data_IF_027636029906
#
_entry.id   IF_027636029906
#
_cell.length_a   1.000
_cell.length_b   1.000
_cell.length_c   1.000
_cell.angle_alpha   90.00
_cell.angle_beta   90.00
_cell.angle_gamma   90.00
#
_symmetry.space_group_name_H-M   'P 1'
#
loop_
_entity.id
_entity.type
_entity.pdbx_description
1 polymer ?
#
# COMPACT_ATOMS: atom_id res chain seq x y z
N UNK A 1 -11.55 3.99 6.48
CA UNK A 1 -10.73 5.55 5.36
C UNK A 1 -11.71 6.64 5.97
N UNK A 2 -10.83 7.42 6.40
CA UNK A 2 -11.41 8.55 6.63
C UNK A 2 -11.71 9.43 5.24
N UNK A 3 -12.37 10.90 5.36
CA UNK A 3 -12.83 11.61 4.13
C UNK A 3 -11.40 12.19 3.60
N UNK A 4 -10.69 12.48 4.31
CA UNK A 4 -9.20 13.27 3.63
C UNK A 4 -8.49 12.59 3.03
N UNK A 5 -8.60 11.36 3.21
CA UNK A 5 -7.51 10.24 2.28
C UNK A 5 -8.00 10.10 0.96
N UNK A 6 -9.71 9.66 1.59
CA UNK A 6 -10.81 9.79 0.15
C UNK A 6 -10.39 10.62 -1.19
N UNK A 7 -10.21 11.94 -0.45
CA UNK A 7 -10.54 12.86 -1.47
C UNK A 7 -8.90 13.32 -2.16
N UNK A 8 -7.84 12.98 -1.14
CA UNK A 8 -6.68 12.63 -1.60
C UNK A 8 -6.54 12.02 -3.24
N UNK A 9 -7.08 10.62 -2.73
CA UNK A 9 -6.74 9.55 -3.71
C UNK A 9 -7.87 9.69 -4.74
N UNK A 10 -9.18 10.44 -4.71
CA UNK A 10 -9.48 11.30 -6.07
C UNK A 10 -9.20 11.96 -7.09
N UNK A 11 -8.21 12.94 -5.99
CA UNK A 11 -7.85 14.02 -6.64
C UNK A 11 -6.25 13.72 -7.66
N UNK A 12 -5.92 13.36 -6.48
CA UNK A 12 -4.43 12.09 -7.60
C UNK A 12 -5.05 11.00 -8.86
N UNK A 13 -6.16 10.04 -8.25
CA UNK A 13 -6.65 9.33 -9.92
C UNK A 13 -7.03 10.30 -10.99
N UNK A 14 -7.65 11.69 -10.74
CA UNK A 14 -8.37 12.11 -11.80
C UNK A 14 -6.58 12.97 -12.43
N UNK A 15 -6.04 13.50 -11.86
CA UNK A 15 -4.52 14.21 -11.72
C UNK A 15 -3.47 12.98 -13.14
N UNK A 16 -3.80 11.86 -12.66
CA UNK A 16 -2.90 10.36 -13.30
C UNK A 16 -3.44 10.42 -14.43
N UNK A 17 -5.00 10.26 -14.70
CA UNK A 17 -5.68 9.85 -15.92
C UNK A 17 -6.21 11.21 -16.73
N UNK A 18 -5.39 12.22 -16.21
CA UNK A 18 -5.58 13.16 -17.20
C UNK A 18 -4.61 13.70 -17.46
N UNK A 19 -3.03 13.38 -17.08
CA UNK A 19 -1.69 13.20 -17.94
C UNK A 19 -1.30 12.19 -18.56
N UNK A 20 -0.90 12.60 -19.47
CA UNK A 20 -0.23 11.66 -20.62
C UNK A 20 0.79 10.45 -19.82
N UNK A 21 1.52 10.87 -19.48
CA UNK A 21 2.54 10.47 -18.29
C UNK A 21 1.78 9.12 -16.97
N UNK A 22 0.94 9.85 -16.85
CA UNK A 22 0.22 8.78 -15.68
C UNK A 22 0.81 8.02 -15.30
N UNK A 23 0.18 6.55 -16.15
CA UNK A 23 0.26 5.31 -16.64
C UNK A 23 1.93 5.18 -16.70
N UNK A 24 2.98 6.11 -16.04
CA UNK A 24 4.08 6.04 -16.09
C UNK A 24 4.74 6.73 -14.90
N UNK A 25 3.96 7.71 -13.88
CA UNK A 25 3.68 8.08 -12.59
C UNK A 25 3.12 6.77 -11.71
N UNK A 26 2.24 6.17 -12.38
CA UNK A 26 1.15 5.94 -11.09
C UNK A 26 -0.02 5.28 -11.93
N UNK A 27 -1.10 4.51 -10.86
CA UNK A 27 -1.97 4.05 -11.44
C UNK A 27 -2.58 3.72 -10.03
N UNK A 28 -3.81 4.46 -9.41
CA UNK A 28 -4.68 3.95 -9.06
C UNK A 28 -6.05 3.37 -9.38
N UNK A 29 -6.23 2.41 -9.12
CA UNK A 29 -7.45 1.31 -9.66
C UNK A 29 -8.95 1.69 -9.10
N UNK A 30 -9.90 1.61 -10.27
CA UNK A 30 -11.14 1.67 -9.53
C UNK A 30 -11.09 0.35 -8.07
N UNK A 31 -12.00 1.22 -7.01
CA UNK A 31 -12.71 0.07 -6.26
C UNK A 31 -13.03 -1.21 -7.14
N UNK A 32 -13.16 -2.54 -6.09
CA UNK A 32 -14.02 -3.22 -6.31
C UNK A 32 -14.92 -3.72 -4.87
N UNK A 33 -15.85 -4.22 -5.18
CA UNK A 33 -17.01 -4.68 -4.31
C UNK A 33 -16.44 -5.16 -3.50
N UNK A 34 -16.41 -5.13 -1.89
CA UNK A 34 -15.98 -5.81 -1.09
C UNK A 34 -17.07 -6.33 -0.19
N UNK A 35 -17.44 -7.67 0.40
CA UNK A 35 -18.45 -8.02 1.45
C UNK A 35 -17.69 -8.00 2.62
N UNK A 36 -18.20 -6.60 3.18
CA UNK A 36 -17.33 -6.33 4.65
C UNK A 36 -18.21 -7.50 5.30
N UNK A 37 -19.06 -8.24 5.23
CA UNK A 37 -19.70 -8.98 6.10
C UNK A 37 -19.03 -10.52 6.38
N UNK A 38 -17.97 -11.07 4.97
CA UNK A 38 -16.99 -11.80 5.30
C UNK A 38 -15.87 -11.79 5.22
N UNK A 39 -15.84 -10.56 5.76
CA UNK A 39 -14.09 -10.47 5.51
C UNK A 39 -13.88 -9.94 7.23
N UNK A 40 -12.79 -10.38 7.34
CA UNK A 40 -12.04 -10.80 8.53
C UNK A 40 -10.90 -9.91 8.60
N UNK A 41 -10.41 -8.86 9.45
CA UNK A 41 -9.35 -8.06 9.52
C UNK A 41 -9.31 -6.78 9.40
N UNK A 42 -8.01 -5.90 9.18
CA UNK A 42 -8.10 -4.80 9.05
C UNK A 42 -9.15 -3.60 8.45
N UNK A 43 -9.59 -2.93 8.97
CA UNK A 43 -10.93 -2.56 8.29
C UNK A 43 -10.33 -1.54 7.50
N UNK A 44 -9.55 -0.77 7.51
CA UNK A 44 -9.37 0.67 7.09
C UNK A 44 -8.11 -0.06 5.55
N UNK A 45 -7.71 -1.00 5.52
CA UNK A 45 -7.13 -1.49 4.38
C UNK A 45 -8.33 -1.96 3.24
N UNK A 46 -9.62 -3.14 4.02
CA UNK A 46 -10.60 -3.55 3.00
C UNK A 46 -11.19 -2.57 2.82
N UNK A 47 -11.80 -1.63 3.96
CA UNK A 47 -12.39 0.25 3.25
C UNK A 47 -11.65 0.76 1.53
N UNK A 48 -10.27 0.74 1.58
CA UNK A 48 -9.49 0.56 0.42
C UNK A 48 -9.68 -0.01 -0.73
N UNK A 49 -9.78 -1.10 -0.19
CA UNK A 49 -9.99 -1.82 -1.63
C UNK A 49 -11.39 -1.77 -2.35
N UNK A 50 -12.31 -1.39 -1.65
CA UNK A 50 -13.74 -0.43 -1.76
C UNK A 50 -13.48 0.73 -2.91
N UNK A 51 -12.62 1.62 -2.73
CA UNK A 51 -12.11 3.23 -3.46
C UNK A 51 -11.13 2.43 -4.42
N UNK A 52 -9.91 1.75 -3.83
CA UNK A 52 -9.22 1.42 -4.91
C UNK A 52 -8.71 -0.19 -4.93
N UNK A 53 -8.89 -1.56 -6.04
CA UNK A 53 -8.61 -2.11 -5.65
C UNK A 53 -7.21 -2.49 -6.50
N UNK A 54 -6.04 -1.67 -5.27
CA UNK A 54 -4.88 -1.47 -5.48
C UNK A 54 -4.47 -0.46 -6.33
N UNK A 55 -3.02 -0.49 -6.04
CA UNK A 55 -2.26 0.83 -6.88
C UNK A 55 -0.71 1.06 -6.79
N UNK A 56 -0.21 1.38 -8.00
CA UNK A 56 1.23 1.90 -8.45
C UNK A 56 1.17 3.24 -7.66
N UNK A 57 1.85 3.47 -6.60
CA UNK A 57 2.46 4.88 -6.53
C UNK A 57 3.82 5.02 -6.14
N UNK A 58 4.48 5.37 -7.38
CA UNK A 58 6.03 5.10 -7.89
C UNK A 58 6.62 3.76 -7.01
N UNK A 59 7.28 4.01 -6.47
CA UNK A 59 8.25 2.98 -5.53
C UNK A 59 7.28 2.05 -4.78
N UNK A 60 6.36 2.11 -4.65
CA UNK A 60 5.41 1.59 -3.63
C UNK A 60 3.95 1.29 -4.79
N UNK A 61 3.94 -0.40 -4.25
CA UNK A 61 3.00 -1.27 -5.24
C UNK A 61 1.98 -1.35 -4.03
N UNK A 62 0.82 -1.68 -4.55
CA UNK A 62 -0.63 -1.97 -3.41
C UNK A 62 -1.49 -2.97 -4.11
N UNK A 63 -0.91 -4.30 -4.22
CA UNK A 63 -2.21 -5.62 -4.64
C UNK A 63 -3.16 -5.16 -5.01
N UNK A 64 -4.24 -5.72 -5.70
CA UNK A 64 -5.55 -5.71 -6.17
C UNK A 64 -5.45 -7.21 -4.99
N UNK A 65 -6.94 -7.36 -4.62
CA UNK A 65 -7.42 -8.26 -3.79
C UNK A 65 -7.81 -9.84 -4.11
N UNK A 66 -7.26 -9.65 -5.68
CA UNK A 66 -7.01 -10.80 -6.46
C UNK A 66 -5.77 -11.43 -7.10
N UNK A 67 -4.63 -10.61 -6.11
CA UNK A 67 -3.37 -10.84 -6.61
C UNK A 67 -2.95 -12.00 -4.62
N UNK A 68 -3.82 -11.43 -3.45
CA UNK A 68 -3.63 -12.18 -3.00
C UNK A 68 -3.58 -13.22 -2.40
N UNK A 69 -4.61 -14.10 -3.52
CA UNK A 69 -4.37 -16.20 -3.20
C UNK A 69 -3.39 -16.63 -3.63
N UNK A 70 -2.63 -15.94 -4.53
CA UNK A 70 -1.12 -16.27 -5.04
C UNK A 70 -0.12 -15.72 -4.77
N UNK A 71 -0.02 -14.22 -3.49
CA UNK A 71 1.41 -13.48 -3.18
C UNK A 71 1.76 -14.43 -1.80
N UNK A 72 0.87 -14.89 -1.26
CA UNK A 72 0.80 -15.12 0.04
C UNK A 72 2.32 -16.66 -0.04
N UNK A 73 2.64 -17.14 -0.94
CA UNK A 73 4.17 -18.07 -1.02
C UNK A 73 5.33 -16.80 -0.24
N UNK A 74 5.42 -15.58 -0.35
CA UNK A 74 6.10 -15.11 -0.08
C UNK A 74 6.66 -15.00 1.93
N UNK A 75 4.88 -15.79 1.98
CA UNK A 75 5.05 -15.83 4.27
C UNK A 75 5.63 -17.32 4.02
N UNK A 76 5.93 -18.11 3.31
CA UNK A 76 6.89 -19.49 3.36
C UNK A 76 8.14 -18.99 3.92
N UNK A 77 9.00 -17.80 3.47
CA UNK A 77 9.91 -17.28 3.99
C UNK A 77 9.97 -16.74 5.41
N UNK A 78 8.77 -16.16 5.36
CA UNK A 78 9.03 -15.72 7.50
C UNK A 78 9.17 -16.43 8.75
N UNK A 79 10.29 -16.39 9.75
CA UNK A 79 9.79 -17.27 10.98
C UNK A 79 8.68 -17.97 11.22
N UNK A 80 8.52 -19.20 11.37
CA UNK A 80 7.08 -20.10 11.99
C UNK A 80 6.06 -20.01 10.63
N UNK A 81 6.36 -20.56 9.49
CA UNK A 81 5.56 -20.27 8.36
C UNK A 81 3.94 -19.78 8.61
N UNK A 82 3.46 -21.33 8.88
CA UNK A 82 2.25 -21.69 9.52
C UNK A 82 1.69 -20.79 10.27
N UNK A 83 2.14 -20.00 11.85
CA UNK A 83 1.68 -18.94 12.14
C UNK A 83 1.56 -17.83 11.25
N UNK A 84 2.37 -17.63 10.37
CA UNK A 84 2.68 -16.16 9.59
C UNK A 84 1.46 -16.54 8.85
N UNK A 85 1.11 -17.62 8.08
CA UNK A 85 -0.41 -17.17 7.26
C UNK A 85 -1.40 -17.08 7.63
N UNK A 86 -1.58 -17.12 9.24
CA UNK A 86 -2.49 -16.97 9.96
C UNK A 86 -2.21 -15.68 10.32
N UNK A 87 -1.48 -14.55 10.03
CA UNK A 87 -1.24 -13.34 11.22
C UNK A 87 -0.96 -12.37 10.38
N UNK A 88 -0.78 -12.81 8.36
CA UNK A 88 -0.03 -12.04 8.14
C UNK A 88 -0.98 -11.80 6.62
N UNK A 89 -0.83 -10.61 6.18
CA UNK A 89 -1.64 -10.18 5.03
C UNK A 89 -0.56 -9.39 3.82
N UNK A 90 -0.13 -10.00 2.82
CA UNK A 90 0.86 -9.61 2.14
C UNK A 90 0.18 -8.75 1.37
N UNK A 91 0.35 -7.45 0.91
CA UNK A 91 -0.53 -5.98 0.71
C UNK A 91 0.80 -5.10 -0.44
N UNK A 92 1.64 -5.99 -0.91
CA UNK A 92 1.74 -5.04 -1.67
C UNK A 92 3.38 -5.44 -1.26
N UNK A 93 4.22 -3.93 -2.04
CA UNK A 93 5.52 -3.68 -2.01
C UNK A 93 6.60 -2.23 -1.97
N UNK A 94 7.63 -2.27 -1.60
CA UNK A 94 7.98 -0.67 -1.03
C UNK A 94 9.23 -1.05 -1.96
N UNK A 95 9.83 -0.52 -2.85
CA UNK A 95 11.16 -0.68 -4.04
C UNK A 95 11.28 -2.25 -3.42
N UNK A 96 10.23 -3.14 -4.55
CA UNK A 96 10.23 -4.75 -4.23
C UNK A 96 10.69 -5.72 -2.77
N UNK A 97 10.65 -4.51 -1.36
CA UNK A 97 10.74 -5.21 -0.08
C UNK A 97 9.34 -5.30 0.32
N UNK A 98 8.86 -6.42 1.19
CA UNK A 98 7.38 -6.87 1.21
C UNK A 98 7.26 -5.96 2.32
N UNK A 99 5.86 -5.23 1.78
CA UNK A 99 4.70 -5.17 2.65
C UNK A 99 4.03 -5.74 3.54
N UNK A 100 3.90 -5.96 4.65
CA UNK A 100 2.30 -6.56 4.71
C UNK A 100 1.65 -6.10 6.11
N UNK A 101 0.39 -6.37 6.58
CA UNK A 101 -0.54 -6.45 7.75
C UNK A 101 -0.33 -7.14 8.75
N UNK A 102 -0.13 -6.95 9.89
CA UNK A 102 -0.97 -8.26 10.76
C UNK A 102 -2.25 -8.35 10.63
N UNK A 103 -2.77 -9.01 11.18
CA UNK A 103 -4.40 -9.51 11.15
C UNK A 103 -4.82 -8.90 12.84
N UNK A 104 -3.96 -8.90 13.73
CA UNK A 104 -4.19 -9.55 14.93
C UNK A 104 -4.41 -7.23 15.54
N UNK A 105 -2.97 -6.29 15.22
CA UNK A 105 -3.01 -5.52 15.35
C UNK A 105 -3.17 -4.68 14.23
N UNK A 106 -3.37 -5.35 13.16
CA UNK A 106 -3.72 -4.56 12.04
C UNK A 106 -2.45 -3.13 11.27
N UNK A 107 -1.27 -3.00 11.93
CA UNK A 107 -0.53 -2.06 11.21
C UNK A 107 0.57 -3.05 10.43
N UNK A 108 0.96 -1.66 9.64
CA UNK A 108 1.37 -1.79 8.44
C UNK A 108 3.07 -2.02 8.52
N UNK A 109 3.74 -3.23 8.10
CA UNK A 109 5.11 -3.45 8.38
C UNK A 109 5.55 -3.84 7.04
N UNK A 110 6.82 -3.09 6.60
CA UNK A 110 8.16 -3.04 6.13
C UNK A 110 8.77 -4.80 6.71
N UNK A 111 8.78 -5.81 5.57
CA UNK A 111 10.24 -6.89 5.74
C UNK A 111 11.06 -6.92 4.69
N UNK A 112 12.51 -7.39 5.15
CA UNK A 112 13.33 -7.15 4.12
C UNK A 112 13.54 -8.18 3.87
N UNK A 113 14.55 -8.36 2.61
CA UNK A 113 14.65 -9.87 2.15
C UNK A 113 15.82 -10.13 2.78
N UNK A 114 15.55 -11.99 3.27
CA UNK A 114 16.37 -12.46 3.81
C UNK A 114 15.98 -13.87 4.12
N UNK A 115 16.67 -15.01 4.03
CA UNK A 115 16.61 -15.92 4.72
C UNK A 115 16.70 -16.69 6.06
N UNK A 116 15.75 -16.08 7.20
CA UNK A 116 14.27 -15.44 6.93
C UNK A 116 14.19 -14.54 6.70
N UNK A 117 12.64 -13.94 6.19
CA UNK A 117 12.04 -12.52 6.30
C UNK A 117 12.16 -11.69 7.13
N UNK A 118 12.88 -10.94 7.53
CA UNK A 118 12.87 -9.80 8.55
C UNK A 118 12.00 -9.31 8.51
N UNK A 119 11.02 -8.95 9.97
CA UNK A 119 10.33 -7.86 10.45
C UNK A 119 11.06 -6.47 10.97
N UNK A 120 10.61 -5.36 9.94
CA UNK A 120 11.18 -4.40 9.91
C UNK A 120 10.17 -3.36 10.19
N UNK A 121 10.46 -2.13 9.77
CA UNK A 121 9.82 -0.63 10.31
C UNK A 121 8.29 -0.80 10.03
N UNK A 122 7.31 -0.01 11.01
CA UNK A 122 6.16 0.27 11.62
C UNK A 122 5.83 0.94 11.35
N UNK A 123 4.63 1.22 10.09
CA UNK A 123 4.14 2.26 9.42
C UNK A 123 2.80 2.70 10.13
N UNK A 124 2.52 1.67 11.28
CA UNK A 124 1.31 2.32 11.96
C UNK A 124 -0.06 1.50 11.28
N UNK A 125 -0.96 1.77 10.79
CA UNK A 125 -2.66 1.24 10.45
C UNK A 125 -2.14 1.85 8.97
N UNK A 126 -3.43 0.85 8.62
CA UNK A 126 -3.16 1.30 6.57
C UNK A 126 -3.39 2.84 6.55
N UNK A 127 -4.56 3.40 7.25
CA UNK A 127 -4.73 4.57 7.09
C UNK A 127 -3.61 5.54 6.86
N UNK A 128 -2.72 5.17 8.14
CA UNK A 128 -1.34 5.85 8.51
C UNK A 128 -0.45 5.73 7.50
N UNK A 129 -0.49 4.63 6.91
CA UNK A 129 0.67 4.53 6.64
C UNK A 129 0.47 5.53 4.40
N UNK A 130 -0.56 5.18 4.51
CA UNK A 130 -1.12 6.00 2.68
C UNK A 130 -1.45 7.47 3.27
N UNK A 131 -1.43 8.12 4.73
CA UNK A 131 -1.96 9.76 4.79
C UNK A 131 -0.02 9.98 4.78
N UNK A 132 0.87 9.20 5.02
CA UNK A 132 1.75 9.83 5.49
C UNK A 132 3.28 9.36 4.82
N UNK A 133 2.99 8.20 4.47
CA UNK A 133 4.34 7.37 3.34
C UNK A 133 3.87 7.09 1.68
N UNK A 134 2.70 7.12 1.64
CA UNK A 134 2.13 6.62 0.20
C UNK A 134 1.66 8.49 -0.55
N UNK A 135 1.36 9.18 0.28
CA UNK A 135 0.65 10.26 -0.39
C UNK A 135 1.31 11.46 0.51
N UNK A 136 1.64 11.38 1.63
CA UNK A 136 2.38 12.38 2.34
C UNK A 136 3.96 12.51 2.33
N UNK A 137 4.65 13.35 2.95
CA UNK A 137 5.43 14.05 3.34
C UNK A 137 6.81 12.85 3.31
N UNK A 138 6.50 11.70 4.13
CA UNK A 138 7.68 10.83 4.27
C UNK A 138 7.74 9.95 3.61
N UNK A 139 6.94 9.75 1.91
CA UNK A 139 7.38 9.19 1.35
C UNK A 139 9.09 9.42 0.96
N UNK A 140 9.66 10.69 1.05
CA UNK A 140 11.07 11.12 0.52
C UNK A 140 11.78 10.57 2.03
N UNK A 141 11.11 10.25 2.93
CA UNK A 141 11.89 9.46 4.28
C UNK A 141 12.24 7.54 3.44
N UNK A 142 11.52 6.75 2.99
CA UNK A 142 11.26 5.56 2.72
C UNK A 142 11.87 5.57 0.86
N UNK A 143 11.80 6.26 0.61
CA UNK A 143 12.34 6.10 -1.22
C UNK A 143 13.62 7.10 -1.59
N UNK A 144 14.38 6.30 -1.79
CA UNK A 144 16.02 7.15 -2.25
C UNK A 144 15.45 7.92 -3.45
N UNK A 145 16.16 8.82 -2.93
CA UNK A 145 16.12 10.21 -4.66
C UNK A 145 14.50 10.44 -4.47
N UNK A 146 13.29 10.53 -4.01
CA UNK A 146 12.54 11.15 -3.89
C UNK A 146 12.40 12.43 -4.46
N UNK A 147 12.66 13.74 -4.24
CA UNK A 147 13.02 14.62 -4.73
C UNK A 147 12.90 14.59 -6.57
N UNK A 148 13.17 12.84 -7.56
CA UNK A 148 13.52 12.98 -8.06
C UNK A 148 12.34 11.98 -8.66
N UNK A 149 11.69 11.37 -8.05
CA UNK A 149 10.33 10.39 -8.35
C UNK A 149 9.09 11.43 -8.45
N UNK A 150 8.84 10.39 -9.89
CA UNK A 150 7.69 11.58 -10.16
C UNK A 150 6.25 11.14 -9.35
N UNK A 151 6.07 10.15 -8.52
CA UNK A 151 4.74 10.53 -7.74
C UNK A 151 5.17 11.42 -6.95
N UNK A 152 6.51 11.39 -5.99
CA UNK A 152 6.43 12.74 -5.99
C UNK A 152 6.00 14.08 -6.24
N UNK A 153 6.60 14.17 -6.96
CA UNK A 153 6.73 15.25 -7.50
C UNK A 153 4.60 15.79 -8.35
N UNK A 154 4.30 14.70 -8.46
CA UNK A 154 2.77 14.64 -8.52
C UNK A 154 2.33 15.06 -7.34
N UNK A 155 2.58 14.49 -5.95
CA UNK A 155 2.19 15.18 -5.13
C UNK A 155 2.13 16.93 -4.70
N UNK A 156 3.45 16.96 -5.12
CA UNK A 156 3.95 18.92 -4.63
C UNK A 156 3.18 19.11 -6.03
N UNK A 157 3.19 18.86 -6.79
CA UNK A 157 2.34 19.44 -8.14
C UNK A 157 0.97 19.96 -7.70
N UNK A 158 0.03 18.61 -7.08
CA UNK A 158 -1.37 18.50 -6.28
C UNK A 158 -1.22 19.15 -4.75
N UNK A 159 -0.35 20.14 -4.56
CA UNK A 159 0.18 20.27 -3.25
C UNK A 159 -0.15 20.06 -1.87
N UNK A 160 -0.67 18.26 -1.95
CA UNK A 160 -0.55 17.44 -0.89
C UNK A 160 0.76 17.45 0.04
N UNK A 161 1.73 17.40 -0.55
CA UNK A 161 3.17 17.47 0.35
C UNK A 161 3.95 19.25 -0.05
#
# INVERSE_FOLDING_TARGET
>A
MNETLKKIIEKTRIALESDPDGPVIGKIRSGKEVDFEKIKGPKDYYDFLGISNGARCGAIDLFPLETMSGSQSLLEFIENPEDAKEQWIYIGQTLYEPLLINELDGLVYQFYEGPPLEKGECYGTFDCFLLNYVFGKKYSEIIPDADNDDWFQLLKKLQIV
#
